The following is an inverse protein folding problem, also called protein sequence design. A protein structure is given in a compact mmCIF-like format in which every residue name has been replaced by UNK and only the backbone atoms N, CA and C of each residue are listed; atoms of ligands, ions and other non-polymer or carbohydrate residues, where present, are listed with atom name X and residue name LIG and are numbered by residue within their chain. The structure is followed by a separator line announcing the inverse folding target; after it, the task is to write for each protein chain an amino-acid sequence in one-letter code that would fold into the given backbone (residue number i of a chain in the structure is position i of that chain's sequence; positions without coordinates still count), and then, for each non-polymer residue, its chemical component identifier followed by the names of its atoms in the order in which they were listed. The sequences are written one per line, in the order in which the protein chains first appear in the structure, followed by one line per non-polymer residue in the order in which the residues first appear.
data_IF_013952102014
#
_entry.id   IF_013952102014
#
_cell.length_a   1.000
_cell.length_b   1.000
_cell.length_c   1.000
_cell.angle_alpha   90.00
_cell.angle_beta   90.00
_cell.angle_gamma   90.00
#
_symmetry.space_group_name_H-M   'P 1'
#
loop_
_entity.id
_entity.type
_entity.pdbx_description
1 polymer ?
#
# COMPACT_ATOMS: atom_id res chain seq x y z
N UNK A 1 18.10 -3.78 3.69
CA UNK A 1 16.95 -3.66 5.19
C UNK A 1 17.63 -2.08 5.59
N UNK A 2 16.63 -0.67 5.63
CA UNK A 2 16.41 0.65 6.41
C UNK A 2 15.67 0.32 6.78
N UNK A 3 16.35 0.84 8.75
CA UNK A 3 15.42 0.71 10.01
C UNK A 3 15.54 2.18 10.05
N UNK A 4 14.25 3.42 10.10
CA UNK A 4 14.39 4.54 10.38
C UNK A 4 13.65 5.01 11.89
N UNK A 5 13.59 5.35 12.67
CA UNK A 5 12.80 6.28 13.69
C UNK A 5 12.24 7.74 12.87
N UNK A 6 10.95 7.48 12.55
CA UNK A 6 10.27 8.71 11.61
C UNK A 6 9.72 9.71 12.81
N UNK A 7 9.19 9.34 13.90
CA UNK A 7 8.81 10.00 14.97
C UNK A 7 9.03 9.53 16.63
N UNK A 8 9.48 10.15 17.44
CA UNK A 8 9.71 10.02 18.54
C UNK A 8 8.88 11.23 19.50
N UNK A 9 8.15 10.51 20.54
CA UNK A 9 8.23 11.75 21.54
C UNK A 9 7.69 10.68 23.07
N UNK A 10 7.99 11.42 24.05
CA UNK A 10 7.37 10.50 25.77
C UNK A 10 5.94 9.30 25.60
N UNK A 11 5.38 9.49 24.90
CA UNK A 11 4.38 8.77 24.41
C UNK A 11 4.03 7.49 23.56
N UNK A 12 4.99 7.72 22.34
CA UNK A 12 5.04 6.85 21.43
C UNK A 12 6.04 7.02 20.44
N UNK A 13 6.42 5.92 19.56
CA UNK A 13 7.33 5.87 18.75
C UNK A 13 7.04 5.32 17.16
N UNK A 14 6.95 5.97 16.27
CA UNK A 14 6.95 5.33 14.35
C UNK A 14 8.39 5.29 14.32
N UNK A 15 8.74 3.60 13.93
CA UNK A 15 9.38 3.24 13.24
C UNK A 15 8.96 2.82 11.75
N UNK A 16 10.08 2.77 10.87
CA UNK A 16 9.89 2.09 9.90
C UNK A 16 11.14 1.74 8.98
N UNK A 17 10.57 0.43 8.37
CA UNK A 17 11.60 -0.55 8.03
C UNK A 17 11.02 -0.87 6.61
N UNK A 18 12.41 -0.09 6.02
CA UNK A 18 12.53 -0.35 4.45
C UNK A 18 13.18 -1.84 3.65
N UNK A 19 12.80 -2.45 2.56
CA UNK A 19 13.19 -3.21 2.21
C UNK A 19 14.31 -4.43 3.42
N UNK A 20 13.22 -5.12 4.27
CA UNK A 20 13.28 -6.39 4.99
C UNK A 20 13.58 -7.48 4.41
N UNK A 21 14.27 -8.13 4.58
CA UNK A 21 15.01 -9.85 4.05
C UNK A 21 14.52 -10.77 4.86
N UNK A 22 14.38 -11.77 4.56
CA UNK A 22 14.45 -13.10 5.21
C UNK A 22 15.26 -13.26 6.47
N UNK A 23 16.69 -12.94 6.36
CA UNK A 23 17.40 -13.43 7.46
C UNK A 23 17.58 -11.93 8.53
N UNK A 24 16.23 -10.91 8.29
CA UNK A 24 15.67 -9.63 9.57
C UNK A 24 15.11 -10.07 10.27
N UNK A 25 13.87 -11.04 10.07
CA UNK A 25 12.84 -11.75 10.48
C UNK A 25 13.30 -12.01 12.14
N UNK A 26 13.91 -12.83 12.53
CA UNK A 26 14.47 -13.32 13.85
C UNK A 26 14.37 -11.78 14.48
N UNK A 27 15.45 -11.23 14.44
CA UNK A 27 15.70 -9.72 14.81
C UNK A 27 14.56 -9.00 15.25
N UNK A 28 13.88 -8.59 13.90
CA UNK A 28 13.28 -7.79 14.66
C UNK A 28 11.67 -8.26 15.16
N UNK A 29 11.55 -9.28 14.74
CA UNK A 29 10.45 -10.53 15.51
C UNK A 29 10.64 -10.40 17.34
N UNK A 30 11.68 -10.40 17.57
CA UNK A 30 12.44 -10.53 19.27
C UNK A 30 12.28 -8.74 19.51
N UNK A 31 12.59 -8.09 18.69
CA UNK A 31 12.92 -6.53 18.81
C UNK A 31 11.61 -5.38 19.49
N UNK A 32 10.52 -6.20 18.61
CA UNK A 32 9.34 -5.41 18.60
C UNK A 32 7.85 -6.33 19.41
N UNK A 33 9.02 -7.87 19.50
CA UNK A 33 7.40 -8.87 19.95
C UNK A 33 6.44 -9.02 18.82
N UNK A 34 6.65 -9.43 17.46
CA UNK A 34 5.91 -9.77 16.63
C UNK A 34 6.45 -11.46 16.18
N UNK A 35 5.28 -11.96 15.67
CA UNK A 35 4.72 -13.43 15.61
C UNK A 35 5.91 -13.10 14.21
N UNK A 36 6.87 -14.04 13.91
CA UNK A 36 7.20 -14.60 12.39
C UNK A 36 6.56 -14.47 11.34
N UNK A 37 5.41 -14.85 11.47
CA UNK A 37 4.44 -15.56 10.10
C UNK A 37 4.02 -14.08 10.05
N UNK A 38 3.61 -13.44 10.01
CA UNK A 38 3.28 -12.14 10.41
C UNK A 38 4.02 -11.14 9.48
N UNK A 39 5.52 -11.26 9.70
CA UNK A 39 6.79 -10.80 9.16
C UNK A 39 6.61 -11.28 8.10
N UNK A 40 6.36 -12.66 7.78
CA UNK A 40 6.68 -13.37 6.56
C UNK A 40 6.30 -12.93 5.58
N UNK A 41 4.51 -12.34 6.21
CA UNK A 41 3.84 -12.12 5.33
C UNK A 41 4.07 -10.59 4.56
N UNK A 42 4.46 -9.69 5.29
CA UNK A 42 5.39 -8.59 4.75
C UNK A 42 6.05 -8.71 3.84
N UNK A 43 6.78 -9.88 3.62
CA UNK A 43 7.63 -10.33 2.34
C UNK A 43 7.27 -10.62 1.26
N UNK A 44 6.22 -11.76 1.56
CA UNK A 44 5.42 -12.53 0.52
C UNK A 44 4.82 -11.93 -0.62
N UNK A 45 5.56 -11.99 -1.42
CA UNK A 45 4.89 -11.36 -2.78
C UNK A 45 3.21 -11.47 -3.10
N UNK A 46 2.86 -12.84 -2.93
CA UNK A 46 1.26 -12.98 -3.13
C UNK A 46 0.11 -12.90 -2.32
N UNK A 47 0.91 -12.32 -1.29
CA UNK A 47 0.20 -11.73 -0.06
C UNK A 47 -1.23 -11.16 -0.54
N UNK A 48 -2.03 -11.33 -0.03
CA UNK A 48 -3.09 -10.62 0.18
C UNK A 48 -3.73 -9.48 0.84
N UNK A 49 -4.22 -8.60 0.85
CA UNK A 49 -4.64 -7.88 1.99
C UNK A 49 -5.41 -8.05 3.30
N UNK A 50 -4.88 -7.95 4.30
CA UNK A 50 -5.64 -8.40 5.73
C UNK A 50 -5.41 -7.50 6.69
N UNK A 51 -6.56 -7.53 7.69
CA UNK A 51 -6.30 -7.09 8.48
C UNK A 51 -6.85 -8.03 9.98
N UNK A 52 -5.97 -8.14 11.07
CA UNK A 52 -5.65 -8.94 11.95
C UNK A 52 -5.70 -7.83 13.59
N UNK A 53 -6.78 -8.36 14.45
CA UNK A 53 -6.81 -7.96 16.11
C UNK A 53 -5.81 -9.07 16.69
N UNK A 54 -4.23 -9.05 16.82
CA UNK A 54 -3.73 -9.81 17.78
C UNK A 54 -3.94 -9.58 19.20
N UNK A 55 -4.41 -8.92 19.64
CA UNK A 55 -4.65 -8.45 21.09
C UNK A 55 -3.67 -6.96 21.44
N UNK A 56 -2.27 -6.88 22.20
CA UNK A 56 -1.51 -5.77 22.30
C UNK A 56 -1.30 -5.44 20.92
N UNK A 57 -0.87 -5.89 19.84
CA UNK A 57 -0.81 -5.58 18.36
C UNK A 57 -1.98 -5.67 17.85
N UNK A 58 -2.13 -4.70 16.83
CA UNK A 58 -3.10 -4.82 15.47
C UNK A 58 -2.12 -4.95 14.22
N UNK A 59 -2.19 -6.01 12.96
CA UNK A 59 -1.46 -5.95 11.86
C UNK A 59 -2.42 -5.69 10.81
N UNK A 60 -1.86 -4.44 10.25
CA UNK A 60 -2.73 -4.57 8.63
C UNK A 60 -1.52 -4.51 7.59
N UNK A 61 -1.94 -5.78 6.68
CA UNK A 61 -0.94 -5.86 5.95
C UNK A 61 -2.27 -5.11 4.64
N UNK A 62 -1.82 -4.11 3.76
CA UNK A 62 -2.35 -3.69 2.77
C UNK A 62 -1.36 -3.33 1.58
N UNK A 63 -2.19 -2.61 0.57
CA UNK A 63 -1.20 -2.54 -0.65
C UNK A 63 -1.71 -0.93 -1.06
N UNK A 64 -0.47 -0.15 -1.88
CA UNK A 64 -1.06 1.20 -2.31
C UNK A 64 -0.89 1.29 -3.88
N UNK A 65 -1.87 1.42 -4.03
CA UNK A 65 -1.72 1.81 -5.99
C UNK A 65 -0.73 2.13 -6.43
N UNK A 66 0.16 1.74 -7.04
CA UNK A 66 1.09 2.26 -8.21
C UNK A 66 0.92 2.44 -9.25
N UNK A 67 0.96 4.17 -9.85
CA UNK A 67 0.48 4.32 -11.33
C UNK A 67 1.64 3.64 -12.21
N UNK A 68 1.53 2.57 -12.87
CA UNK A 68 2.12 2.16 -14.16
C UNK A 68 3.24 2.75 -14.61
N UNK A 69 4.51 2.84 -14.85
CA UNK A 69 5.09 2.93 -15.94
C UNK A 69 4.66 2.19 -17.36
N UNK A 70 5.05 3.22 -18.46
CA UNK A 70 4.45 2.08 -20.00
C UNK A 70 4.57 0.64 -20.41
N UNK A 71 4.25 0.06 -19.49
CA UNK A 71 4.43 -1.70 -19.08
C UNK A 71 3.15 -2.01 -19.36
N UNK A 72 2.77 -3.06 -19.94
CA UNK A 72 1.36 -3.95 -19.76
C UNK A 72 1.82 -4.55 -18.77
N UNK A 73 1.28 -4.53 -17.61
CA UNK A 73 1.46 -4.72 -16.20
C UNK A 73 0.50 -5.25 -15.55
N UNK A 74 0.76 -7.00 -15.56
CA UNK A 74 -0.84 -7.77 -15.51
C UNK A 74 -0.70 -8.96 -14.00
N UNK A 75 -0.07 -8.17 -13.25
CA UNK A 75 0.49 -8.84 -12.15
C UNK A 75 0.25 -7.80 -10.83
N UNK A 76 -0.79 -8.28 -9.36
CA UNK A 76 -0.74 -7.56 -8.28
C UNK A 76 0.44 -7.13 -7.76
N UNK A 77 2.01 -7.50 -8.05
CA UNK A 77 2.83 -6.42 -7.82
C UNK A 77 3.50 -5.06 -8.90
N UNK A 78 2.85 -5.41 -9.94
CA UNK A 78 3.18 -4.57 -11.10
C UNK A 78 2.07 -3.49 -10.88
N UNK A 79 1.13 -3.17 -10.37
CA UNK A 79 -0.10 -2.40 -10.62
C UNK A 79 -0.07 -1.72 -8.65
N UNK A 80 0.60 -2.79 -7.96
CA UNK A 80 0.52 -1.81 -6.49
C UNK A 80 1.92 -2.29 -5.71
N UNK A 81 2.29 -2.10 -4.38
CA UNK A 81 3.43 -1.95 -3.56
C UNK A 81 2.63 -2.10 -1.96
N UNK A 82 3.70 -3.32 -1.22
CA UNK A 82 2.25 -3.93 -0.09
C UNK A 82 3.23 -2.75 1.09
N UNK A 83 2.53 -2.33 2.43
CA UNK A 83 2.73 -2.02 3.40
C UNK A 83 2.06 -2.65 4.49
N UNK A 84 3.06 -3.35 5.08
CA UNK A 84 2.37 -3.74 6.75
C UNK A 84 2.81 -2.68 7.72
N UNK A 85 1.65 -2.81 8.24
CA UNK A 85 1.65 -1.29 9.57
C UNK A 85 1.39 -2.63 10.67
N UNK A 86 2.13 -2.67 11.98
CA UNK A 86 1.97 -2.89 13.20
C UNK A 86 1.72 -1.95 13.96
N UNK A 87 0.35 -2.11 15.29
CA UNK A 87 0.01 -0.58 15.82
C UNK A 87 -0.32 -1.15 17.06
N UNK A 88 0.43 -1.04 18.40
CA UNK A 88 0.19 -0.49 19.42
C UNK A 88 0.25 0.68 20.03
N UNK A 89 -0.28 0.80 21.53
CA UNK A 89 -0.56 1.94 22.25
C UNK A 89 0.57 2.91 21.95
N UNK A 90 1.24 2.47 22.02
CA UNK A 90 2.60 2.95 21.97
C UNK A 90 4.01 2.56 21.10
N UNK A 91 3.51 2.45 19.92
CA UNK A 91 4.49 1.90 18.43
C UNK A 91 3.51 1.67 17.63
N UNK A 92 3.93 2.87 16.60
CA UNK A 92 3.30 1.85 14.94
C UNK A 92 4.91 1.71 14.15
N UNK A 93 4.67 0.69 13.60
CA UNK A 93 5.70 0.07 12.56
C UNK A 93 5.18 -0.29 11.31
N UNK A 94 5.87 0.55 10.37
CA UNK A 94 5.36 0.47 8.93
C UNK A 94 6.51 -0.41 8.19
N UNK A 95 6.35 -1.53 7.38
CA UNK A 95 7.41 -2.27 7.08
C UNK A 95 6.65 -2.29 5.23
N UNK A 96 8.00 -2.03 4.55
CA UNK A 96 7.68 -1.79 2.94
C UNK A 96 8.96 -1.88 2.27
N UNK A 97 8.47 -2.61 0.63
CA UNK A 97 9.78 -2.45 0.27
C UNK A 97 10.79 -1.83 -0.42
N UNK A 98 9.35 -0.21 -0.68
CA UNK A 98 9.85 0.58 -2.22
C UNK A 98 9.43 1.69 -0.80
N UNK A 99 9.80 3.38 -1.36
CA UNK A 99 9.74 4.61 -1.03
C UNK A 99 8.17 4.48 -0.84
N UNK A 100 7.59 4.56 -0.29
CA UNK A 100 6.34 5.19 0.25
C UNK A 100 5.99 6.86 0.38
N UNK A 101 5.47 7.54 -0.11
CA UNK A 101 5.51 9.26 -0.09
C UNK A 101 4.91 9.33 0.90
N UNK A 102 3.25 9.03 0.97
CA UNK A 102 2.69 8.85 2.22
C UNK A 102 3.20 8.93 3.46
N UNK A 103 4.03 8.08 3.68
CA UNK A 103 5.00 7.92 5.07
C UNK A 103 5.49 9.10 5.17
N UNK A 104 6.38 9.63 4.00
CA UNK A 104 7.33 10.91 4.18
C UNK A 104 6.44 11.86 4.53
N UNK A 105 5.30 12.06 4.10
CA UNK A 105 4.39 13.04 4.33
C UNK A 105 3.26 13.18 5.29
N UNK A 106 3.57 11.97 6.08
CA UNK A 106 2.81 12.19 7.37
C UNK A 106 4.12 12.29 8.66
N UNK A 107 5.27 11.70 7.92
CA UNK A 107 6.10 11.67 9.17
C UNK A 107 6.64 13.10 9.41
N UNK A 108 6.73 14.36 8.05
CA UNK A 108 7.06 15.44 8.21
C UNK A 108 5.86 16.23 8.77
N UNK A 109 4.83 15.97 8.43
CA UNK A 109 3.61 16.89 9.25
C UNK A 109 3.53 16.83 10.57
N UNK A 110 3.93 15.01 11.03
CA UNK A 110 4.12 15.51 12.45
C UNK A 110 5.22 15.97 13.30
N UNK A 111 6.67 15.96 12.62
CA UNK A 111 8.06 16.73 12.93
C UNK A 111 7.48 18.05 13.09
N UNK A 112 6.97 18.58 11.87
CA UNK A 112 6.33 20.13 11.77
C UNK A 112 5.03 20.56 13.00
N UNK A 113 4.58 19.34 13.40
CA UNK A 113 3.75 19.96 14.77
C UNK A 113 2.27 20.39 14.24
N UNK A 114 2.32 20.29 12.30
CA UNK A 114 0.98 20.67 11.88
C UNK A 114 -0.55 19.32 12.21
N UNK A 115 0.09 17.96 12.71
CA UNK A 115 -0.71 16.72 12.68
C UNK A 115 -0.81 16.91 14.37
N UNK A 116 -1.79 17.16 14.30
CA UNK A 116 -3.23 17.24 15.89
C UNK A 116 -3.26 15.95 16.49
N UNK A 117 -3.26 15.73 17.61
CA UNK A 117 -3.82 14.85 18.98
C UNK A 117 -2.96 13.94 17.82
N UNK A 118 -1.84 13.35 17.74
CA UNK A 118 -0.65 12.29 16.94
C UNK A 118 -0.96 11.32 17.97
N UNK A 119 -1.25 9.89 17.46
CA UNK A 119 -1.16 8.78 18.26
C UNK A 119 -0.76 7.27 17.46
N UNK A 120 -0.57 6.56 17.70
CA UNK A 120 -0.46 5.25 16.61
C UNK A 120 -1.71 4.71 15.63
N UNK A 121 -2.44 4.80 16.35
CA UNK A 121 -4.37 4.89 15.71
C UNK A 121 -4.59 5.57 14.90
N UNK A 122 -4.13 7.21 15.04
CA UNK A 122 -4.60 7.80 14.35
C UNK A 122 -3.58 8.40 13.02
N UNK A 123 -2.31 8.01 12.90
CA UNK A 123 -1.35 7.53 12.14
C UNK A 123 -1.85 6.29 11.40
N UNK A 124 -1.91 5.04 11.89
CA UNK A 124 -2.34 4.01 10.98
C UNK A 124 -4.00 4.33 10.32
N UNK A 125 -4.97 5.26 10.63
CA UNK A 125 -6.04 6.03 9.97
C UNK A 125 -5.48 6.40 8.88
N UNK A 126 -4.54 7.26 8.89
CA UNK A 126 -4.14 8.57 7.97
C UNK A 126 -3.25 7.53 6.94
N UNK A 127 -2.64 6.74 7.21
CA UNK A 127 -2.28 5.74 6.23
C UNK A 127 -2.67 5.18 5.24
N UNK A 128 -4.17 4.24 6.14
CA UNK A 128 -4.87 3.79 5.65
C UNK A 128 -5.78 4.65 4.42
N UNK A 129 -6.20 5.87 4.91
CA UNK A 129 -6.89 6.67 4.11
C UNK A 129 -6.38 6.88 3.18
N UNK A 130 -4.99 7.26 3.17
CA UNK A 130 -3.76 7.32 2.11
C UNK A 130 -3.85 6.02 0.85
N UNK A 131 -3.69 4.74 1.44
CA UNK A 131 -3.69 3.60 0.73
C UNK A 131 -5.25 3.91 -0.15
N UNK A 132 -6.74 4.42 0.39
CA UNK A 132 -7.92 3.96 -0.38
C UNK A 132 -7.98 5.19 -1.10
N UNK A 133 -7.31 6.47 -0.92
CA UNK A 133 -7.12 7.44 -2.03
C UNK A 133 -6.02 7.18 -3.24
N UNK A 134 -5.02 6.13 -3.12
CA UNK A 134 -4.15 5.83 -4.45
C UNK A 134 -5.10 5.06 -5.14
N UNK A 135 -6.18 4.24 -4.45
CA UNK A 135 -6.83 3.28 -5.34
C UNK A 135 -8.20 3.86 -6.31
N UNK A 136 -8.65 5.08 -5.33
CA UNK A 136 -9.94 6.16 -6.07
C UNK A 136 -8.65 6.81 -7.15
N UNK A 137 -8.00 7.61 -7.35
CA UNK A 137 -7.26 7.97 -7.88
C UNK A 137 -6.88 7.18 -9.32
N UNK A 138 -6.45 6.06 -8.89
CA UNK A 138 -6.07 4.97 -10.30
C UNK A 138 -7.06 4.70 -10.92
N UNK A 139 -8.56 4.34 -10.12
CA UNK A 139 -9.75 4.07 -10.51
C UNK A 139 -10.33 5.21 -11.59
N UNK A 140 -9.92 6.58 -11.41
CA UNK A 140 -10.37 7.12 -12.36
C UNK A 140 -9.66 7.68 -13.51
N UNK A 141 -8.45 7.64 -13.46
CA UNK A 141 -7.42 7.02 -14.63
C UNK A 141 -8.16 6.39 -15.18
N UNK A 142 -8.24 5.06 -14.98
CA UNK A 142 -8.78 3.43 -15.53
C UNK A 142 -10.19 4.03 -16.61
N UNK A 143 -10.90 5.03 -15.62
CA UNK A 143 -12.40 5.27 -16.85
C UNK A 143 -12.10 6.19 -17.35
N UNK A 144 -10.95 7.45 -17.01
CA UNK A 144 -10.69 8.46 -18.53
C UNK A 144 -10.30 8.21 -19.56
N UNK A 145 -9.36 6.63 -19.10
CA UNK A 145 -8.97 5.51 -20.38
C UNK A 145 -9.39 5.31 -21.27
N UNK A 146 -10.63 3.95 -20.57
CA UNK A 146 -11.36 3.64 -21.04
C UNK A 146 -12.32 4.39 -21.73
N UNK A 147 -12.65 5.39 -21.91
CA UNK A 147 -14.07 6.12 -22.15
C UNK A 147 -12.94 7.00 -23.64
N UNK A 148 -11.67 7.14 -23.74
CA UNK A 148 -11.08 7.30 -24.59
C UNK A 148 -11.06 6.46 -25.67
N UNK A 149 -10.79 5.38 -25.16
CA UNK A 149 -10.54 4.31 -25.99
C UNK A 149 -11.95 3.87 -26.82
N UNK A 150 -13.38 3.96 -25.95
CA UNK A 150 -14.59 3.80 -26.17
C UNK A 150 -14.85 4.87 -27.54
N UNK A 151 -14.75 5.71 -27.21
CA UNK A 151 -14.58 6.97 -28.68
C UNK A 151 -14.21 6.58 -29.46
N UNK A 152 -12.85 6.27 -29.53
CA UNK A 152 -11.99 5.85 -30.60
C UNK A 152 -12.74 4.51 -31.40
N UNK A 153 -13.35 3.67 -30.63
CA UNK A 153 -13.71 2.47 -31.32
C UNK A 153 -14.98 3.19 -31.74
N UNK A 154 -15.68 3.88 -31.16
CA UNK A 154 -17.27 4.27 -32.14
C UNK A 154 -16.60 4.83 -33.08
N UNK A 155 -16.25 6.44 -33.32
CA UNK A 155 -15.33 7.09 -34.29
C UNK A 155 -14.85 6.33 -35.25
N UNK A 156 -14.42 5.40 -34.99
CA UNK A 156 -13.51 5.00 -36.62
C UNK A 156 -14.25 3.24 -37.13
N UNK A 157 -14.19 3.58 -38.32
CA UNK A 157 -14.69 2.69 -39.41
C UNK A 157 -14.54 1.29 -38.95
N UNK A 158 -13.31 0.69 -39.07
CA UNK A 158 -12.39 -0.14 -38.73
C UNK A 158 -12.37 -0.27 -37.52
N UNK A 159 -13.00 -1.10 -36.36
CA UNK A 159 -12.21 -1.64 -34.62
C UNK A 159 -11.23 -2.76 -35.16
N UNK A 160 -10.04 -2.27 -34.88
CA UNK A 160 -8.72 -2.77 -34.75
C UNK A 160 -8.68 -3.66 -33.93
N UNK A 161 -8.47 -5.01 -34.22
CA UNK A 161 -8.10 -6.11 -32.65
C UNK A 161 -7.17 -5.24 -31.33
N UNK A 162 -6.36 -4.06 -31.53
CA UNK A 162 -5.90 -3.41 -30.65
C UNK A 162 -6.41 -2.75 -29.85
N UNK A 163 -7.43 -2.49 -30.04
CA UNK A 163 -8.28 -1.70 -29.35
C UNK A 163 -9.10 -2.41 -28.46
N UNK A 164 -9.65 -3.76 -28.23
CA UNK A 164 -9.86 -4.30 -27.92
C UNK A 164 -9.18 -5.12 -26.98
N UNK A 165 -7.88 -5.08 -27.06
CA UNK A 165 -6.44 -5.92 -26.49
C UNK A 165 -6.37 -4.56 -24.79
N UNK A 166 -6.70 -3.13 -25.65
CA UNK A 166 -6.04 -2.03 -24.52
C UNK A 166 -6.94 -2.45 -23.53
N UNK A 167 -8.84 -2.15 -24.08
CA UNK A 167 -9.69 -2.32 -22.88
C UNK A 167 -9.97 -3.54 -22.04
N UNK A 168 -9.21 -5.03 -22.41
CA UNK A 168 -9.18 -5.87 -21.70
C UNK A 168 -8.38 -5.32 -20.56
N UNK A 169 -7.07 -4.87 -21.13
CA UNK A 169 -6.25 -4.75 -20.30
C UNK A 169 -6.34 -3.43 -18.85
N UNK A 170 -7.70 -2.88 -19.07
CA UNK A 170 -7.94 -1.82 -18.36
C UNK A 170 -9.08 -2.34 -17.59
N UNK A 171 -9.75 -3.51 -18.15
CA UNK A 171 -10.79 -4.03 -17.43
C UNK A 171 -10.30 -5.11 -15.91
N UNK A 172 -9.05 -5.67 -16.73
CA UNK A 172 -8.80 -6.26 -16.18
C UNK A 172 -7.69 -5.61 -14.76
N UNK A 173 -6.99 -4.56 -15.14
CA UNK A 173 -6.69 -3.91 -13.85
C UNK A 173 -7.58 -3.27 -13.01
N UNK A 174 -8.41 -2.99 -13.39
CA UNK A 174 -9.79 -2.67 -12.85
C UNK A 174 -10.41 -3.77 -11.77
N UNK A 175 -10.57 -4.67 -12.51
CA UNK A 175 -10.37 -5.96 -11.50
C UNK A 175 -9.95 -6.24 -10.71
N UNK A 176 -8.01 -6.04 -10.49
CA UNK A 176 -7.48 -6.20 -9.61
C UNK A 176 -7.31 -5.89 -8.56
N UNK A 177 -7.48 -4.17 -8.86
CA UNK A 177 -7.84 -2.99 -8.27
C UNK A 177 -8.43 -3.41 -6.64
N UNK A 178 -9.87 -3.93 -7.78
CA UNK A 178 -11.26 -4.47 -6.77
C UNK A 178 -10.82 -6.02 -5.57
N UNK A 179 -10.04 -6.48 -6.01
CA UNK A 179 -9.74 -7.63 -5.06
C UNK A 179 -8.52 -7.03 -4.17
N UNK A 180 -7.60 -6.13 -4.34
CA UNK A 180 -6.93 -5.39 -3.81
C UNK A 180 -7.50 -4.48 -2.08
N UNK A 181 -9.07 -4.42 -2.98
CA UNK A 181 -9.44 -3.70 -1.65
C UNK A 181 -10.62 -4.25 -1.05
N UNK A 182 -10.93 -5.38 -1.29
CA UNK A 182 -11.42 -6.42 -0.44
C UNK A 182 -10.51 -6.95 0.34
N UNK A 183 -10.68 -6.47 1.75
CA UNK A 183 -9.47 -6.78 2.71
C UNK A 183 -10.54 -7.88 3.36
N UNK A 184 -9.81 -9.07 3.97
CA UNK A 184 -9.96 -10.21 4.62
C UNK A 184 -9.87 -9.84 6.24
#
# INVERSE_FOLDING_TARGET
MIVKTLYKNDVFEWIDIQDMKYENISEISKQYKINILHLKDCINTNHLPKAEDLGEIKFILARTSSEPGNKFLNSINDISTKVGIFIKENLILTIHRVDNERIKKLSEKLKNGTFQAANPYRIALELGLGILKSYRKENLNLLEKMEKIENDIFTKTDSNSNEAKRLYSLKRRASLNLKLLSIS
#
